data_IF_993282767904
#
_entry.id   IF_993282767904
#
_cell.length_a   1.000
_cell.length_b   1.000
_cell.length_c   1.000
_cell.angle_alpha   90.00
_cell.angle_beta   90.00
_cell.angle_gamma   90.00
#
_symmetry.space_group_name_H-M   'P 1'
#
loop_
_entity.id
_entity.type
_entity.pdbx_description
1 polymer ?
#
# COMPACT_ATOMS: atom_id res chain seq x y z
N UNK A 1 78.54 -0.52 -45.40
CA UNK A 1 77.75 0.46 -44.39
C UNK A 1 76.27 0.63 -44.82
N UNK A 2 75.76 0.89 -46.19
CA UNK A 2 74.71 1.37 -46.54
C UNK A 2 73.07 0.18 -46.30
N UNK A 3 73.79 -1.20 -46.37
CA UNK A 3 72.67 -2.39 -46.40
C UNK A 3 72.29 -2.15 -45.25
N UNK A 4 72.98 -2.32 -44.23
CA UNK A 4 72.81 -2.34 -42.75
C UNK A 4 71.72 -1.61 -42.10
N UNK A 5 72.12 -0.17 -42.43
CA UNK A 5 70.92 1.08 -41.93
C UNK A 5 69.71 1.03 -42.90
N UNK A 6 69.75 0.47 -43.98
CA UNK A 6 68.55 0.19 -44.58
C UNK A 6 67.69 -0.98 -43.81
N UNK A 7 68.05 -2.03 -43.52
CA UNK A 7 67.56 -3.53 -43.10
C UNK A 7 67.05 -2.47 -41.44
N UNK A 8 68.00 -2.33 -40.63
CA UNK A 8 67.35 -1.57 -39.37
C UNK A 8 66.66 -0.71 -39.55
N UNK A 9 66.41 -0.09 -40.55
CA UNK A 9 65.36 0.84 -40.31
C UNK A 9 64.10 -0.01 -41.16
N UNK A 10 63.86 -0.89 -41.83
CA UNK A 10 62.65 -1.27 -42.09
C UNK A 10 62.46 -2.39 -40.90
N UNK A 11 63.12 -3.04 -40.25
CA UNK A 11 62.71 -3.49 -38.97
C UNK A 11 62.31 -2.70 -37.53
N UNK A 12 62.57 -1.18 -37.63
CA UNK A 12 62.28 -0.51 -36.71
C UNK A 12 60.93 -0.08 -37.25
N UNK A 13 60.62 0.23 -38.82
CA UNK A 13 59.75 0.45 -38.59
C UNK A 13 58.45 -0.23 -39.11
N UNK A 14 58.48 -1.34 -39.30
CA UNK A 14 57.82 -2.51 -39.42
C UNK A 14 57.43 -2.89 -37.50
N UNK A 15 58.17 -2.97 -36.78
CA UNK A 15 58.54 -2.95 -35.11
C UNK A 15 57.21 -1.79 -34.30
N UNK A 16 57.45 -0.54 -35.21
CA UNK A 16 56.54 0.15 -34.90
C UNK A 16 54.87 0.23 -35.08
N UNK A 17 54.97 -0.07 -36.50
CA UNK A 17 53.56 -0.37 -37.51
C UNK A 17 52.40 -1.71 -35.93
N UNK A 18 53.53 -2.29 -35.64
CA UNK A 18 53.23 -4.19 -34.76
C UNK A 18 52.56 -3.24 -33.77
N UNK A 19 53.48 -2.58 -32.89
CA UNK A 19 53.28 -2.05 -31.43
C UNK A 19 52.12 -1.10 -31.56
N UNK A 20 51.62 -0.29 -32.37
CA UNK A 20 50.64 0.95 -32.68
C UNK A 20 49.08 -0.23 -33.05
N UNK A 21 49.48 -1.39 -33.79
CA UNK A 21 48.38 -1.86 -34.11
C UNK A 21 47.61 -2.53 -32.91
N UNK A 22 48.67 -3.48 -32.51
CA UNK A 22 48.58 -4.35 -31.12
C UNK A 22 47.97 -3.37 -29.93
N UNK A 23 48.90 -1.70 -29.64
CA UNK A 23 47.84 -1.22 -28.90
C UNK A 23 46.88 -0.41 -29.19
N UNK A 24 46.02 -0.37 -30.52
CA UNK A 24 44.86 -0.33 -30.83
C UNK A 24 43.54 -1.58 -30.77
N UNK A 25 44.09 -2.63 -31.19
CA UNK A 25 43.09 -3.95 -30.81
C UNK A 25 43.06 -4.17 -29.04
N UNK A 26 44.48 -4.15 -28.48
CA UNK A 26 44.21 -4.32 -26.89
C UNK A 26 42.88 -2.71 -26.62
N UNK A 27 43.36 -2.10 -26.82
CA UNK A 27 42.49 -0.34 -26.28
C UNK A 27 41.09 -1.07 -26.85
N UNK A 28 40.69 -1.30 -28.33
CA UNK A 28 39.41 -1.66 -28.25
C UNK A 28 38.50 -2.26 -27.78
N UNK A 29 39.28 -3.72 -27.26
CA UNK A 29 39.48 -4.82 -26.59
C UNK A 29 38.42 -4.54 -25.16
N UNK A 30 39.38 -3.58 -24.40
CA UNK A 30 39.39 -2.83 -23.39
C UNK A 30 37.50 -1.76 -23.05
N UNK A 31 37.61 -1.69 -24.10
CA UNK A 31 36.38 -0.38 -24.47
C UNK A 31 35.05 -0.90 -24.52
N UNK A 32 35.20 -2.73 -24.91
CA UNK A 32 34.62 -3.44 -25.37
C UNK A 32 33.93 -4.19 -24.16
N UNK A 33 34.45 -4.37 -23.58
CA UNK A 33 34.19 -5.20 -22.11
C UNK A 33 33.85 -4.43 -21.08
N UNK A 34 34.17 -2.84 -21.16
CA UNK A 34 33.81 -2.11 -20.14
C UNK A 34 32.39 -1.41 -20.79
N UNK A 35 32.03 -1.51 -22.19
CA UNK A 35 30.50 -1.77 -22.11
C UNK A 35 30.13 -2.45 -22.43
N UNK A 36 29.85 -3.96 -21.95
CA UNK A 36 29.08 -4.65 -22.15
C UNK A 36 28.76 -4.66 -20.26
N UNK A 37 30.29 -4.29 -19.69
CA UNK A 37 29.77 -4.26 -18.03
C UNK A 37 29.01 -3.37 -17.83
N UNK A 38 29.02 -1.78 -18.36
CA UNK A 38 28.08 -1.10 -17.58
C UNK A 38 26.65 -1.72 -18.22
N UNK A 39 26.73 -2.29 -19.54
CA UNK A 39 25.40 -2.25 -19.98
C UNK A 39 24.48 -3.61 -18.82
N UNK A 40 25.47 -4.68 -18.67
CA UNK A 40 24.82 -5.49 -17.65
C UNK A 40 24.61 -5.20 -16.52
N UNK A 41 25.76 -4.27 -15.62
CA UNK A 41 25.20 -3.42 -14.78
C UNK A 41 23.62 -2.59 -14.77
N UNK A 42 23.84 -1.86 -15.80
CA UNK A 42 22.15 -0.84 -16.26
C UNK A 42 20.91 -1.77 -16.36
N UNK A 43 21.57 -2.60 -17.13
CA UNK A 43 19.86 -3.45 -16.92
C UNK A 43 19.58 -4.27 -15.69
N UNK A 44 20.46 -4.72 -14.91
CA UNK A 44 20.39 -5.12 -13.34
C UNK A 44 19.71 -3.97 -12.40
N UNK A 45 20.09 -3.20 -12.89
CA UNK A 45 19.74 -1.86 -12.16
C UNK A 45 18.36 -1.82 -12.41
N UNK A 46 17.65 -1.94 -14.03
CA UNK A 46 16.53 -1.46 -14.75
C UNK A 46 15.62 -2.67 -13.73
N UNK A 47 16.33 -3.97 -13.81
CA UNK A 47 15.17 -5.03 -13.48
C UNK A 47 15.07 -4.60 -11.60
N UNK A 48 15.57 -3.85 -11.02
CA UNK A 48 15.50 -3.71 -9.39
C UNK A 48 14.57 -3.05 -9.80
N UNK A 49 14.52 -1.84 -10.21
CA UNK A 49 14.06 -0.66 -10.24
C UNK A 49 12.49 -0.97 -10.89
N UNK A 50 11.85 -1.67 -11.84
CA UNK A 50 10.82 -2.70 -11.78
C UNK A 50 10.37 -3.34 -10.92
N UNK A 51 11.26 -4.30 -10.62
CA UNK A 51 10.91 -4.64 -9.08
C UNK A 51 10.32 -4.08 -7.76
N UNK A 52 10.92 -3.50 -7.55
CA UNK A 52 10.50 -2.25 -6.58
C UNK A 52 9.50 -1.03 -7.19
N UNK A 53 9.09 -1.13 -8.23
CA UNK A 53 7.88 -0.25 -8.96
C UNK A 53 6.82 -1.41 -8.19
N UNK A 54 6.77 -2.26 -8.74
CA UNK A 54 5.58 -3.12 -8.36
C UNK A 54 5.67 -3.48 -7.14
N UNK A 55 6.48 -3.67 -6.54
CA UNK A 55 6.54 -3.39 -4.96
C UNK A 55 5.65 -2.63 -4.66
N UNK A 56 6.20 -1.46 -4.41
CA UNK A 56 5.25 -0.41 -4.30
C UNK A 56 4.03 -0.28 -4.62
N UNK A 57 3.41 -0.42 -6.02
CA UNK A 57 2.22 -0.39 -6.39
C UNK A 57 1.30 -1.63 -5.83
N UNK A 58 1.66 -2.93 -5.05
CA UNK A 58 1.44 -3.98 -4.55
C UNK A 58 0.83 -3.05 -2.89
N UNK A 59 2.31 -2.70 -2.40
CA UNK A 59 1.89 -2.13 -0.91
C UNK A 59 0.87 -0.62 -0.94
N UNK A 60 0.54 -0.09 -2.23
CA UNK A 60 -0.50 0.73 -2.11
C UNK A 60 -1.77 0.25 -2.39
N UNK A 61 -2.10 -1.34 -2.86
CA UNK A 61 -3.05 -1.53 -2.49
C UNK A 61 -3.67 -2.11 -1.44
N UNK A 62 -2.78 -2.67 -0.97
CA UNK A 62 -2.65 -3.29 0.38
C UNK A 62 -3.18 -2.56 1.66
N UNK A 63 -2.64 -1.17 1.44
CA UNK A 63 -2.82 0.01 2.19
C UNK A 63 -4.01 0.61 1.89
N UNK A 64 -5.06 0.64 0.68
CA UNK A 64 -5.91 1.30 0.23
C UNK A 64 -7.02 -0.26 0.54
N UNK A 65 -6.96 -1.02 0.94
CA UNK A 65 -7.70 -2.19 1.39
C UNK A 65 -7.89 -2.22 2.61
N UNK A 66 -6.87 -1.87 3.64
CA UNK A 66 -6.66 -1.79 4.92
C UNK A 66 -7.29 -0.06 5.24
N UNK A 67 -7.18 0.47 4.92
CA UNK A 67 -7.89 2.06 5.18
C UNK A 67 -9.57 1.63 4.87
N UNK A 68 -10.13 0.80 3.73
CA UNK A 68 -11.40 0.36 3.36
C UNK A 68 -11.96 -0.49 4.47
N UNK A 69 -11.36 -1.60 5.08
CA UNK A 69 -11.31 -2.02 6.03
C UNK A 69 -11.71 -1.09 7.77
N UNK A 70 -10.32 -0.26 8.01
CA UNK A 70 -10.82 0.75 9.10
C UNK A 70 -12.13 1.29 8.71
N UNK A 71 -12.61 1.90 7.94
CA UNK A 71 -13.80 2.45 7.89
C UNK A 71 -15.00 2.47 7.83
N UNK A 72 -15.12 0.91 7.38
CA UNK A 72 -16.24 -0.10 7.56
C UNK A 72 -16.69 0.04 8.81
N UNK A 73 -15.33 -0.66 9.96
CA UNK A 73 -15.09 -0.82 11.08
C UNK A 73 -15.87 0.64 11.54
N UNK A 74 -14.99 1.52 11.37
CA UNK A 74 -15.57 2.59 12.32
C UNK A 74 -17.03 3.14 12.61
N UNK A 75 -17.79 2.46 10.84
CA UNK A 75 -19.04 3.05 10.39
C UNK A 75 -19.98 2.07 11.10
N UNK A 76 -19.66 0.94 11.53
CA UNK A 76 -20.09 -0.15 12.31
C UNK A 76 -19.94 0.09 13.71
N UNK A 77 -18.91 0.74 14.57
CA UNK A 77 -18.78 1.32 15.68
C UNK A 77 -19.97 2.65 15.67
N UNK A 78 -19.83 3.47 14.92
CA UNK A 78 -20.85 4.68 14.74
C UNK A 78 -22.11 4.38 15.11
N UNK A 79 -22.91 3.27 14.60
CA UNK A 79 -24.06 2.91 14.76
C UNK A 79 -24.44 2.32 15.76
N UNK A 80 -23.10 1.67 16.27
CA UNK A 80 -23.57 0.76 17.78
C UNK A 80 -23.78 1.54 18.73
N UNK A 81 -22.64 2.86 18.56
CA UNK A 81 -22.86 4.09 19.77
C UNK A 81 -24.05 4.64 19.52
N UNK A 82 -24.50 5.04 18.03
CA UNK A 82 -26.42 5.95 17.93
C UNK A 82 -27.07 4.86 18.43
N UNK A 83 -26.89 3.14 18.14
CA UNK A 83 -28.21 2.75 19.18
C UNK A 83 -28.03 2.52 20.95
N UNK A 84 -26.96 2.84 21.36
CA UNK A 84 -26.85 2.88 22.57
C UNK A 84 -26.98 4.29 23.01
N UNK A 85 -26.46 5.38 22.48
CA UNK A 85 -27.57 7.11 22.83
C UNK A 85 -28.67 6.39 22.45
N UNK A 86 -29.16 5.97 21.82
CA UNK A 86 -31.14 5.68 21.43
C UNK A 86 -31.29 5.16 22.88
N UNK A 87 -31.12 4.05 23.71
CA UNK A 87 -31.58 3.18 24.50
C UNK A 87 -31.50 3.80 26.20
N UNK A 88 -29.94 5.08 26.05
CA UNK A 88 -30.12 5.64 26.98
C UNK A 88 -31.14 6.97 27.22
N UNK A 89 -31.23 7.20 26.35
CA UNK A 89 -32.41 8.49 25.96
C UNK A 89 -33.68 7.91 26.20
N UNK A 90 -34.34 6.69 25.66
CA UNK A 90 -35.58 5.80 26.17
C UNK A 90 -35.28 5.25 27.66
N UNK A 91 -34.66 5.15 28.17
CA UNK A 91 -34.42 4.85 29.15
C UNK A 91 -34.86 5.68 30.43
N UNK A 92 -33.84 7.11 30.10
CA UNK A 92 -33.84 8.46 31.08
C UNK A 92 -35.53 8.58 30.51
N UNK A 93 -36.03 8.65 30.02
CA UNK A 93 -37.69 9.43 29.74
C UNK A 93 -38.31 8.40 30.41
N UNK A 94 -38.09 7.28 30.84
CA UNK A 94 -39.18 6.46 31.28
C UNK A 94 -38.97 6.56 32.75
N UNK A 95 -37.71 6.49 33.44
CA UNK A 95 -37.25 5.74 34.31
C UNK A 95 -36.85 7.42 35.30
N UNK A 96 -36.49 8.79 34.88
CA UNK A 96 -36.76 9.91 35.50
C UNK A 96 -37.55 10.17 36.38
N UNK A 97 -39.01 10.11 35.55
CA UNK A 97 -40.50 10.85 36.13
C UNK A 97 -40.72 9.57 37.02
N UNK A 98 -40.62 8.40 36.93
CA UNK A 98 -40.71 6.85 37.92
C UNK A 98 -39.94 7.41 39.00
N UNK A 99 -39.02 7.65 38.68
CA UNK A 99 -38.29 8.30 40.23
C UNK A 99 -38.25 9.63 41.14
N UNK A 100 -39.10 10.05 40.23
CA UNK A 100 -40.12 11.39 41.08
C UNK A 100 -41.41 11.09 41.42
N UNK A 101 -41.96 9.83 41.17
CA UNK A 101 -43.39 9.49 41.55
C UNK A 101 -44.18 9.18 40.52
N UNK A 102 -43.57 9.88 39.71
CA UNK A 102 -45.13 9.60 38.23
C UNK A 102 -44.31 8.06 37.67
N UNK A 103 -45.10 6.69 37.92
CA UNK A 103 -44.91 5.98 37.45
C UNK A 103 -45.74 5.30 35.90
N UNK A 104 -46.97 6.04 35.36
CA UNK A 104 -47.39 6.03 34.36
C UNK A 104 -46.27 5.83 33.01
N UNK A 105 -45.44 6.19 32.81
CA UNK A 105 -44.61 6.14 31.50
C UNK A 105 -44.01 4.81 31.55
N UNK A 106 -43.12 4.78 32.78
CA UNK A 106 -42.64 3.52 32.97
C UNK A 106 -43.59 2.08 32.50
N UNK A 107 -45.11 2.22 32.95
CA UNK A 107 -45.73 1.36 33.00
C UNK A 107 -46.28 1.04 31.79
N UNK A 108 -46.57 1.89 30.99
CA UNK A 108 -47.22 2.22 29.27
C UNK A 108 -45.91 1.41 28.73
N UNK A 109 -44.89 1.55 29.23
CA UNK A 109 -43.40 1.64 28.56
C UNK A 109 -43.30 -0.42 28.12
N UNK A 110 -43.14 -0.61 29.93
CA UNK A 110 -43.49 -1.94 30.18
C UNK A 110 -44.76 -2.91 29.47
N UNK A 111 -45.76 -2.63 29.45
CA UNK A 111 -46.98 -3.14 28.76
C UNK A 111 -46.49 -3.06 27.24
N UNK A 112 -45.85 -2.19 26.58
CA UNK A 112 -45.75 -2.26 25.23
C UNK A 112 -44.58 -3.13 24.97
N UNK A 113 -43.95 -3.49 25.78
CA UNK A 113 -42.26 -3.84 25.45
C UNK A 113 -42.71 -5.32 25.54
N UNK A 114 -43.93 -5.81 27.17
CA UNK A 114 -44.51 -7.02 26.90
C UNK A 114 -44.92 -8.06 25.51
N UNK A 115 -46.14 -6.63 25.53
CA UNK A 115 -46.62 -7.19 24.25
C UNK A 115 -45.96 -7.20 22.83
N UNK A 116 -44.84 -6.60 22.72
CA UNK A 116 -43.81 -6.96 21.47
C UNK A 116 -43.30 -8.04 21.32
N UNK A 117 -42.86 -8.31 22.45
CA UNK A 117 -42.43 -9.67 23.36
C UNK A 117 -43.23 -11.18 22.61
N UNK A 118 -44.60 -11.01 22.70
CA UNK A 118 -45.44 -11.98 22.44
C UNK A 118 -45.77 -11.89 20.91
N UNK A 119 -45.80 -10.71 20.34
CA UNK A 119 -46.41 -10.78 18.87
C UNK A 119 -45.36 -10.82 18.12
N UNK A 120 -44.01 -11.12 18.03
CA UNK A 120 -42.88 -11.70 17.68
C UNK A 120 -42.49 -10.04 16.60
N UNK A 121 -41.77 -9.07 17.35
CA UNK A 121 -41.42 -8.23 15.89
C UNK A 121 -42.18 -7.16 15.52
N UNK A 122 -42.94 -8.10 14.53
CA UNK A 122 -43.67 -7.36 13.34
C UNK A 122 -44.39 -6.07 13.70
N UNK A 123 -45.03 -6.01 14.96
CA UNK A 123 -45.83 -4.72 15.04
C UNK A 123 -45.52 -3.91 16.07
N UNK A 124 -44.02 -3.88 16.12
CA UNK A 124 -43.57 -2.68 17.22
C UNK A 124 -43.04 -1.61 16.40
N UNK A 125 -44.22 -1.05 16.00
CA UNK A 125 -44.08 0.50 15.67
C UNK A 125 -43.24 1.19 17.02
N UNK A 126 -41.90 1.85 16.23
CA UNK A 126 -41.10 2.57 16.53
C UNK A 126 -41.83 3.70 18.14
N UNK A 127 -40.77 3.13 19.67
CA UNK A 127 -41.42 4.34 20.79
C UNK A 127 -40.77 4.96 20.29
N UNK A 128 -41.87 6.16 20.37
CA UNK A 128 -41.60 7.78 19.58
C UNK A 128 -40.23 8.45 19.97
N UNK A 129 -40.04 8.85 18.95
CA UNK A 129 -38.57 9.63 18.38
C UNK A 129 -39.47 11.04 19.75
N UNK A 130 -38.45 11.23 20.92
CA UNK A 130 -38.74 12.65 21.04
C UNK A 130 -38.07 13.60 20.63
#
# INVERSE_FOLDING_TARGET
MTSVKALLRRDSSQLTLFTNTVTLAVTTAIIWDNQRGRNHDANNFDTKFDGIRADISRLEKEVEADISGVKADISHVEKKLEDCQWIIGVNGHHTMPALDGDKKLMREWLQRHECCKQRGSEDCESVPKA
#
